data_IF_176966019842
#
_entry.id   IF_176966019842
#
_cell.length_a   1.000
_cell.length_b   1.000
_cell.length_c   1.000
_cell.angle_alpha   90.00
_cell.angle_beta   90.00
_cell.angle_gamma   90.00
#
_symmetry.space_group_name_H-M   'P 1'
#
loop_
_entity.id
_entity.type
_entity.pdbx_description
1 polymer ?
#
# COMPACT_ATOMS: atom_id res chain seq x y z
N UNK A 1 -32.46 0.97 49.28
CA UNK A 1 -32.69 1.43 47.92
C UNK A 1 -31.71 0.74 46.97
N UNK A 2 -31.88 0.07 46.17
CA UNK A 2 -31.18 -0.94 44.79
C UNK A 2 -31.07 -0.41 43.55
N UNK A 3 -30.39 0.91 43.52
CA UNK A 3 -30.79 0.86 41.89
C UNK A 3 -29.70 -0.14 40.77
N UNK A 4 -30.65 -0.55 39.85
CA UNK A 4 -30.25 -0.92 38.62
C UNK A 4 -29.41 -0.20 37.58
N UNK A 5 -27.70 -0.31 37.59
CA UNK A 5 -27.13 0.25 36.79
C UNK A 5 -27.37 0.04 35.19
N UNK A 6 -28.10 -0.09 34.50
CA UNK A 6 -27.94 -0.51 32.99
C UNK A 6 -26.38 -0.05 32.77
N UNK A 7 -25.71 -1.20 31.87
CA UNK A 7 -24.59 -1.22 31.38
C UNK A 7 -25.08 -0.78 30.02
N UNK A 8 -25.26 0.82 29.55
CA UNK A 8 -25.03 1.19 28.33
C UNK A 8 -24.28 0.91 27.32
N UNK A 9 -24.92 -0.61 26.54
CA UNK A 9 -24.05 -0.76 25.39
C UNK A 9 -23.89 -0.10 24.04
N UNK A 10 -22.76 1.04 23.87
CA UNK A 10 -23.02 1.84 23.00
C UNK A 10 -22.85 0.78 21.54
N UNK A 11 -24.32 0.91 21.27
CA UNK A 11 -24.08 0.43 19.55
C UNK A 11 -23.13 1.77 19.15
N UNK A 12 -22.18 1.58 18.48
CA UNK A 12 -21.17 2.25 17.62
C UNK A 12 -21.80 2.52 16.38
N UNK A 13 -22.72 4.11 16.43
CA UNK A 13 -23.31 4.19 15.14
C UNK A 13 -22.11 3.88 14.16
N UNK A 14 -22.26 2.84 13.16
CA UNK A 14 -20.98 3.08 12.22
C UNK A 14 -21.94 3.55 10.98
N UNK A 15 -20.85 4.52 10.56
CA UNK A 15 -20.73 5.54 9.14
C UNK A 15 -20.25 4.63 8.17
N UNK A 16 -21.26 4.90 6.82
CA UNK A 16 -21.03 3.89 5.06
C UNK A 16 -19.28 3.67 5.35
N UNK A 17 -18.50 4.80 5.26
CA UNK A 17 -16.64 4.33 5.49
C UNK A 17 -16.18 3.83 6.25
N UNK A 18 -16.73 3.35 7.62
CA UNK A 18 -16.28 2.08 8.26
C UNK A 18 -16.45 0.75 7.27
N UNK A 19 -17.39 0.36 6.47
CA UNK A 19 -16.95 -0.84 5.73
C UNK A 19 -15.91 -0.51 4.52
N UNK A 20 -15.32 0.18 4.50
CA UNK A 20 -14.61 0.48 3.01
C UNK A 20 -13.16 0.22 3.62
N UNK A 21 -12.70 -1.22 3.30
CA UNK A 21 -10.84 -1.41 3.81
C UNK A 21 -10.76 -1.92 2.02
N UNK A 22 -9.57 -0.26 1.95
CA UNK A 22 -8.75 -0.36 0.62
C UNK A 22 -7.95 -1.73 0.11
N UNK A 23 -7.65 -2.46 1.38
CA UNK A 23 -6.82 -3.45 1.13
C UNK A 23 -7.23 -4.69 0.73
N UNK A 24 -8.53 -4.73 0.02
CA UNK A 24 -9.57 -5.67 -0.40
C UNK A 24 -9.34 -5.48 -1.54
N UNK A 25 -8.47 -6.64 -2.58
CA UNK A 25 -8.23 -6.72 -3.99
C UNK A 25 -6.50 -6.18 -4.49
N UNK A 26 -6.22 -5.20 -3.47
CA UNK A 26 -4.75 -4.47 -3.09
C UNK A 26 -3.49 -6.03 -3.30
N UNK A 27 -3.85 -7.04 -4.07
CA UNK A 27 -2.64 -8.23 -4.48
C UNK A 27 -2.48 -8.19 -6.00
N UNK A 28 -1.26 -8.55 -6.11
CA UNK A 28 -0.96 -9.29 -7.49
C UNK A 28 -0.28 -10.54 -7.72
N UNK A 29 -0.52 -11.28 -6.36
CA UNK A 29 -0.46 -12.73 -6.28
C UNK A 29 -1.43 -13.60 -6.52
N UNK A 30 -0.68 -14.30 -7.88
CA UNK A 30 -1.20 -15.27 -8.85
C UNK A 30 -1.59 -16.67 -8.37
N UNK A 31 -0.39 -17.02 -6.86
CA UNK A 31 -0.47 -17.96 -5.91
C UNK A 31 -2.02 -17.88 -5.23
N UNK A 32 -2.31 -16.26 -4.61
CA UNK A 32 -3.05 -16.17 -3.72
C UNK A 32 -4.55 -16.08 -3.99
N UNK A 33 -4.73 -15.68 -5.24
CA UNK A 33 -5.75 -15.87 -6.19
C UNK A 33 -6.07 -17.39 -7.26
N UNK A 34 -5.13 -17.89 -7.14
CA UNK A 34 -5.48 -19.46 -7.83
C UNK A 34 -5.32 -19.19 -9.73
N UNK A 35 -5.77 -17.95 -9.98
CA UNK A 35 -5.96 -17.77 -11.45
C UNK A 35 -5.10 -16.21 -12.01
N UNK A 36 -4.23 -16.28 -12.62
CA UNK A 36 -3.83 -14.91 -13.13
C UNK A 36 -4.73 -13.97 -13.33
N UNK A 37 -5.83 -14.05 -13.76
CA UNK A 37 -6.70 -13.01 -13.90
C UNK A 37 -7.49 -12.33 -13.03
N UNK A 38 -7.42 -13.47 -11.81
CA UNK A 38 -8.11 -13.08 -10.51
C UNK A 38 -7.48 -11.83 -9.74
N UNK A 39 -7.00 -11.40 -10.13
CA UNK A 39 -5.88 -10.17 -9.34
C UNK A 39 -6.55 -8.86 -9.45
N UNK A 40 -6.88 -8.56 -8.05
CA UNK A 40 -7.84 -7.19 -7.91
C UNK A 40 -7.22 -6.11 -8.36
N UNK A 41 -5.36 -6.15 -8.07
CA UNK A 41 -4.97 -4.91 -8.22
C UNK A 41 -5.18 -3.76 -7.97
N UNK A 42 -6.18 -3.55 -7.29
CA UNK A 42 -6.40 -2.09 -6.41
C UNK A 42 -5.36 -1.67 -5.61
N UNK A 43 -5.24 -0.17 -5.37
CA UNK A 43 -4.40 0.52 -4.47
C UNK A 43 -4.43 0.84 -3.21
N UNK A 44 -4.52 0.88 -2.24
CA UNK A 44 -4.38 1.06 -0.41
C UNK A 44 -4.64 2.28 -0.30
N UNK A 45 -4.10 3.47 -1.18
CA UNK A 45 -3.85 4.59 -1.08
C UNK A 45 -4.73 5.69 -1.35
N UNK A 46 -4.62 6.97 -0.80
CA UNK A 46 -5.55 7.83 -0.27
C UNK A 46 -5.86 8.37 -1.26
N UNK A 47 -7.23 8.77 -2.16
CA UNK A 47 -8.08 9.26 -3.25
C UNK A 47 -9.20 9.85 -2.61
N UNK A 48 -9.56 10.80 -3.40
CA UNK A 48 -10.98 11.48 -3.44
C UNK A 48 -11.70 10.89 -4.35
N UNK A 49 -13.37 10.76 -4.34
CA UNK A 49 -14.30 9.89 -5.42
C UNK A 49 -14.12 10.90 -6.64
N UNK A 50 -13.65 9.98 -7.89
CA UNK A 50 -12.81 10.81 -9.25
C UNK A 50 -11.73 11.74 -9.17
N UNK A 51 -11.42 11.94 -8.08
CA UNK A 51 -9.46 13.32 -7.76
C UNK A 51 -9.33 12.46 -8.73
N UNK A 52 -8.59 13.61 -9.05
CA UNK A 52 -7.32 13.55 -10.36
C UNK A 52 -5.48 12.45 -9.41
N UNK A 53 -5.76 12.89 -8.23
CA UNK A 53 -4.14 12.62 -7.20
C UNK A 53 -4.55 11.25 -6.47
N UNK A 54 -3.69 10.04 -6.50
CA UNK A 54 -4.38 9.15 -6.31
C UNK A 54 -2.84 8.82 -5.37
N UNK A 55 -2.44 8.97 -3.93
CA UNK A 55 -1.49 8.97 -3.09
C UNK A 55 -1.44 7.63 -2.45
N UNK A 56 -0.57 6.72 -3.15
CA UNK A 56 -0.28 5.54 -2.44
C UNK A 56 0.96 5.30 -2.34
N UNK A 57 1.35 4.19 -1.36
CA UNK A 57 2.70 3.74 -1.08
C UNK A 57 2.54 2.49 -2.50
N UNK A 58 4.08 2.80 -3.29
CA UNK A 58 4.32 2.01 -4.26
C UNK A 58 5.40 1.11 -4.29
N UNK A 59 5.08 -0.65 -3.94
CA UNK A 59 6.27 -1.48 -3.65
C UNK A 59 7.42 -1.85 -4.72
N UNK A 60 6.78 -1.55 -6.14
CA UNK A 60 6.95 -2.39 -7.51
C UNK A 60 6.54 -1.25 -8.69
N UNK A 61 7.40 -0.31 -8.99
CA UNK A 61 6.85 0.22 -10.33
C UNK A 61 7.38 -0.59 -11.65
N UNK A 62 5.89 -0.39 -12.62
CA UNK A 62 5.68 -1.41 -13.31
C UNK A 62 5.60 -2.93 -13.31
N UNK A 63 5.79 -3.45 -14.72
CA UNK A 63 5.52 -4.74 -14.90
C UNK A 63 3.52 -4.97 -14.90
N UNK A 64 3.80 -5.98 -14.54
CA UNK A 64 2.51 -6.28 -13.89
C UNK A 64 2.21 -6.27 -12.37
N UNK A 65 2.42 -5.43 -12.00
CA UNK A 65 2.25 -4.64 -10.81
C UNK A 65 1.35 -3.01 -11.16
N UNK A 66 0.86 -2.87 -12.20
CA UNK A 66 0.06 -1.90 -12.67
C UNK A 66 -0.56 -0.65 -11.42
N UNK A 67 -0.60 -1.65 -10.57
CA UNK A 67 -0.97 -0.82 -9.90
C UNK A 67 -0.26 0.02 -8.58
N UNK A 68 0.87 -0.31 -8.73
CA UNK A 68 1.90 -0.13 -7.98
C UNK A 68 2.18 -0.63 -6.51
N UNK A 69 0.75 -0.90 -6.10
CA UNK A 69 0.70 -2.10 -4.70
C UNK A 69 0.53 -3.04 -4.67
N UNK A 70 1.06 -4.03 -3.93
CA UNK A 70 0.76 -5.59 -3.79
C UNK A 70 0.81 -6.26 -2.02
N UNK A 71 -0.08 -6.37 -1.52
CA UNK A 71 0.26 -6.67 0.12
C UNK A 71 1.14 -8.16 -0.02
N UNK A 72 1.67 -8.22 -0.92
CA UNK A 72 2.71 -9.66 -0.99
C UNK A 72 4.26 -8.96 -0.19
N UNK A 73 4.71 -7.87 -0.82
CA UNK A 73 5.82 -7.11 -0.86
C UNK A 73 6.14 -6.74 0.45
N UNK A 74 7.06 -6.46 1.08
CA UNK A 74 7.30 -6.13 2.22
C UNK A 74 8.48 -4.62 2.33
N UNK A 75 8.51 -4.11 1.19
CA UNK A 75 9.65 -2.94 0.83
C UNK A 75 8.56 -2.08 -0.37
N UNK A 76 8.89 -1.03 0.31
CA UNK A 76 8.42 0.57 -0.76
C UNK A 76 9.36 0.97 -1.40
N UNK A 77 9.13 1.47 -2.79
CA UNK A 77 9.96 2.47 -3.74
C UNK A 77 9.96 3.95 -3.15
N UNK A 78 8.07 4.07 -2.62
CA UNK A 78 8.12 5.51 -2.01
C UNK A 78 6.49 5.73 -2.30
N UNK A 79 5.30 6.90 -2.29
CA UNK A 79 4.42 7.15 -2.55
C UNK A 79 4.08 7.71 -4.09
N UNK A 80 3.20 7.66 -4.87
CA UNK A 80 3.42 8.11 -5.89
C UNK A 80 1.66 8.39 -6.16
N UNK A 81 1.77 9.83 -7.17
CA UNK A 81 0.49 10.28 -6.72
C UNK A 81 -0.43 10.11 -7.83
N UNK A 82 0.10 9.34 -9.06
CA UNK A 82 -0.92 8.46 -9.72
C UNK A 82 -0.90 7.21 -10.34
N UNK A 83 -1.90 6.65 -10.04
CA UNK A 83 -2.42 4.66 -9.89
C UNK A 83 -3.20 4.67 -10.98
N UNK A 84 -3.45 3.37 -11.41
CA UNK A 84 -4.85 2.71 -11.79
C UNK A 84 -4.89 1.92 -11.36
N UNK A 85 -6.22 1.75 -10.76
CA UNK A 85 -6.60 0.50 -9.92
C UNK A 85 -7.76 -0.54 -10.83
N UNK A 86 -7.63 -2.01 -10.83
CA UNK A 86 -8.19 -2.70 -11.23
C UNK A 86 -7.61 -2.86 -12.70
N UNK A 87 -6.04 -2.96 -12.64
CA UNK A 87 -5.40 -3.33 -14.18
C UNK A 87 -5.84 -4.21 -14.22
N UNK A 88 -6.08 -4.65 -15.66
CA UNK A 88 -6.02 -6.23 -16.59
C UNK A 88 -4.96 -6.83 -16.57
N UNK A 89 -3.79 -5.85 -17.28
CA UNK A 89 -2.15 -6.30 -17.42
C UNK A 89 -1.56 -5.55 -17.07
N UNK A 90 -0.27 -4.92 -18.06
CA UNK A 90 0.58 -3.97 -17.88
C UNK A 90 0.32 -2.46 -17.61
N UNK A 91 0.01 -2.06 -15.83
CA UNK A 91 -0.22 -1.10 -16.25
C UNK A 91 0.69 0.06 -16.19
N UNK A 92 0.32 1.47 -16.64
CA UNK A 92 0.93 2.75 -16.74
C UNK A 92 0.72 3.61 -15.34
N UNK A 93 0.98 4.51 -15.15
CA UNK A 93 0.85 5.41 -13.93
C UNK A 93 2.17 4.82 -13.00
N UNK A 94 1.98 5.72 -11.45
CA UNK A 94 3.34 5.42 -10.57
C UNK A 94 4.20 6.86 -10.65
N UNK A 95 3.40 7.96 -11.56
CA UNK A 95 4.20 8.75 -11.57
C UNK A 95 4.55 10.21 -10.41
N UNK A 96 5.74 11.12 -10.38
CA UNK A 96 5.65 11.35 -9.23
C UNK A 96 6.35 10.64 -7.89
N UNK A 97 7.20 9.86 -7.96
CA UNK A 97 7.57 8.83 -6.86
C UNK A 97 8.42 9.77 -5.78
N UNK A 98 7.72 10.23 -4.29
CA UNK A 98 8.71 10.19 -3.84
C UNK A 98 8.98 9.44 -2.55
N UNK A 99 10.27 9.29 -1.93
CA UNK A 99 10.76 8.50 -1.19
C UNK A 99 11.58 9.66 0.12
N UNK A 100 10.50 9.77 1.35
CA UNK A 100 11.49 10.29 2.32
C UNK A 100 12.28 9.37 3.14
N UNK A 101 13.53 10.42 2.97
CA UNK A 101 14.48 9.33 3.65
C UNK A 101 15.77 10.26 4.28
N UNK A 102 16.05 9.37 5.39
CA UNK A 102 17.20 10.22 6.44
C UNK A 102 18.64 9.60 6.28
N UNK A 103 20.18 10.64 6.47
CA UNK A 103 21.13 9.74 5.81
C UNK A 103 21.32 10.08 4.79
N UNK A 104 22.05 8.97 4.40
CA UNK A 104 22.40 8.61 2.67
C UNK A 104 21.79 9.03 1.83
N UNK A 105 21.89 9.92 0.50
CA UNK A 105 20.83 9.50 0.05
C UNK A 105 21.54 9.01 -1.37
N UNK A 106 20.92 7.94 -1.63
CA UNK A 106 21.02 6.72 -2.66
C UNK A 106 20.19 7.43 -4.25
N UNK A 107 20.46 7.18 -4.87
CA UNK A 107 19.83 7.70 -6.11
C UNK A 107 18.74 6.32 -7.45
N UNK A 108 18.84 5.23 -6.92
CA UNK A 108 18.01 4.00 -7.50
C UNK A 108 17.35 3.06 -6.39
N UNK A 109 16.31 2.80 -6.82
CA UNK A 109 15.43 1.93 -5.83
C UNK A 109 16.26 0.88 -4.82
N UNK A 110 17.02 0.33 -5.54
CA UNK A 110 17.93 -1.13 -5.44
C UNK A 110 16.47 -2.01 -5.16
N UNK A 111 17.31 -3.67 -5.13
CA UNK A 111 16.06 -4.59 -5.34
C UNK A 111 15.44 -5.24 -3.74
N UNK A 112 14.41 -5.61 -3.37
CA UNK A 112 13.90 -5.93 -2.45
C UNK A 112 14.39 -6.59 -1.46
N UNK A 113 15.41 -7.49 -1.62
CA UNK A 113 16.31 -8.22 -0.60
C UNK A 113 18.02 -7.27 -0.53
N UNK A 114 17.76 -6.07 -1.43
CA UNK A 114 19.37 -5.16 -0.92
C UNK A 114 20.78 -6.26 -1.06
N UNK A 115 20.72 -7.27 -1.51
CA UNK A 115 21.93 -8.04 -1.84
C UNK A 115 22.85 -8.13 -3.17
N UNK A 116 22.24 -7.45 -3.98
CA UNK A 116 22.69 -7.04 -5.25
C UNK A 116 22.67 -5.37 -5.60
N UNK A 117 21.66 -4.53 -5.06
CA UNK A 117 21.48 -3.22 -5.34
C UNK A 117 21.30 -2.52 -4.18
N UNK A 118 22.48 -1.73 -3.84
CA UNK A 118 21.70 -0.87 -2.03
C UNK A 118 20.66 0.43 -3.21
N UNK A 119 19.62 0.52 -2.40
CA UNK A 119 18.99 1.68 -2.82
C UNK A 119 18.19 2.45 -2.19
N UNK A 120 17.40 2.99 -1.93
CA UNK A 120 16.11 3.91 -1.49
C UNK A 120 15.01 3.44 -0.66
N UNK A 121 14.91 2.28 -1.41
CA UNK A 121 14.34 1.15 -0.72
C UNK A 121 13.88 0.72 0.82
N UNK A 122 12.69 1.17 1.31
CA UNK A 122 12.41 0.97 2.65
C UNK A 122 11.61 -0.17 3.19
N UNK A 123 11.63 -0.50 4.14
CA UNK A 123 10.55 -1.63 4.63
C UNK A 123 9.66 -1.47 5.39
N UNK A 124 8.69 -2.18 5.19
CA UNK A 124 7.16 -1.35 5.41
C UNK A 124 6.51 -2.49 6.29
N UNK A 125 6.73 -1.85 7.40
CA UNK A 125 5.95 -3.49 8.60
C UNK A 125 4.42 -2.76 8.04
N UNK A 126 3.57 -4.06 8.12
CA UNK A 126 2.07 -3.86 7.55
C UNK A 126 0.98 -3.65 8.78
N UNK A 127 1.63 -4.06 9.60
CA UNK A 127 1.05 -4.17 11.45
C UNK A 127 0.56 -2.85 11.63
N UNK A 128 1.68 -2.40 11.90
CA UNK A 128 1.88 -1.16 12.62
C UNK A 128 2.18 0.38 11.50
N UNK A 129 1.69 -0.17 10.24
CA UNK A 129 1.70 0.40 8.79
C UNK A 129 2.68 1.64 8.58
N UNK A 130 4.16 1.38 9.06
CA UNK A 130 5.19 2.09 9.46
C UNK A 130 6.66 1.71 8.35
N UNK A 131 7.10 2.52 7.70
CA UNK A 131 8.22 2.54 7.01
C UNK A 131 9.29 2.84 7.93
N UNK A 132 10.01 2.06 7.47
CA UNK A 132 11.66 2.25 8.76
C UNK A 132 12.68 1.91 7.27
N UNK A 133 13.10 2.86 7.92
CA UNK A 133 15.03 3.34 6.75
C UNK A 133 16.03 1.87 7.86
N UNK A 134 16.14 1.14 7.10
CA UNK A 134 17.37 0.58 7.67
C UNK A 134 18.45 1.56 7.96
N UNK A 135 18.62 1.83 8.80
CA UNK A 135 19.75 2.66 9.19
C UNK A 135 20.81 2.00 9.31
N UNK A 136 22.11 1.83 8.01
CA UNK A 136 23.38 1.57 7.80
C UNK A 136 23.75 2.23 9.35
N UNK A 137 23.91 0.83 10.55
CA UNK A 137 25.06 1.19 11.03
C UNK A 137 26.46 1.09 10.43
#
# INVERSE_FOLDING_TARGET
MTGCSSTSTVSEDLIPTDYVNPFIGASTSVGAAGVYHGLGKTFPGATTPYGMVQVSPNTITGGDNGSGYSDEHNTIEGFAFTQMSGVGWFGDLGNFLVMPTTGELYKVAGKENNDSIKGYRSVYNKVTRSVYNKVTE
#
